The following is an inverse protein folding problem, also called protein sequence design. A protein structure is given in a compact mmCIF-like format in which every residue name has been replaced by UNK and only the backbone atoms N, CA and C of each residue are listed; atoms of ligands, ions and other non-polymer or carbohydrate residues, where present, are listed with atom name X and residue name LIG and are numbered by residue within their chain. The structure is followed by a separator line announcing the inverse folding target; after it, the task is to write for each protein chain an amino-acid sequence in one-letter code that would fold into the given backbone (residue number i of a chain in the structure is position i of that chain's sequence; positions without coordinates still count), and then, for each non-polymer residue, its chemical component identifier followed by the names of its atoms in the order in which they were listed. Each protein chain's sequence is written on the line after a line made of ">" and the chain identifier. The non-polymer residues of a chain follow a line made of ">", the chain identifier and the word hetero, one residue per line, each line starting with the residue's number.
data_IF_500579887342
#
_entry.id   IF_500579887342
#
_cell.length_a   1.000
_cell.length_b   1.000
_cell.length_c   1.000
_cell.angle_alpha   90.00
_cell.angle_beta   90.00
_cell.angle_gamma   90.00
#
_symmetry.space_group_name_H-M   'P 1'
#
loop_
_entity.id
_entity.type
_entity.pdbx_description
1 polymer ?
#
# COMPACT_ATOMS: atom_id res chain seq x y z
N UNK A 1 -24.89 -11.82 -27.18
CA UNK A 1 -23.59 -12.26 -27.07
C UNK A 1 -22.60 -11.65 -26.64
N UNK A 2 -22.69 -12.41 -24.87
CA UNK A 2 -21.36 -11.45 -24.21
C UNK A 2 -19.70 -12.29 -24.76
N UNK A 3 -18.69 -11.70 -25.24
CA UNK A 3 -17.51 -12.23 -25.46
C UNK A 3 -17.41 -12.92 -24.13
N UNK A 4 -17.12 -14.20 -24.19
CA UNK A 4 -16.10 -14.95 -23.28
C UNK A 4 -14.96 -14.15 -22.21
N UNK A 5 -14.85 -14.05 -21.20
CA UNK A 5 -13.56 -13.71 -20.66
C UNK A 5 -12.22 -14.42 -21.70
N UNK A 6 -11.44 -14.03 -21.02
CA UNK A 6 -9.98 -14.46 -21.75
C UNK A 6 -9.81 -15.63 -21.04
N UNK A 7 -9.02 -16.52 -21.47
CA UNK A 7 -8.55 -17.77 -20.20
C UNK A 7 -7.77 -17.18 -19.18
N UNK A 8 -6.98 -16.14 -19.23
CA UNK A 8 -5.66 -15.38 -18.20
C UNK A 8 -6.41 -14.68 -16.99
N UNK A 9 -7.79 -13.85 -17.42
CA UNK A 9 -8.84 -13.13 -16.94
C UNK A 9 -9.70 -14.48 -15.86
N UNK A 10 -9.31 -15.90 -15.87
CA UNK A 10 -10.10 -16.90 -15.69
C UNK A 10 -9.45 -17.03 -14.59
N UNK A 11 -7.51 -17.27 -15.13
CA UNK A 11 -6.76 -17.68 -14.11
C UNK A 11 -6.70 -16.93 -12.95
N UNK A 12 -6.47 -15.82 -13.15
CA UNK A 12 -6.56 -14.01 -12.12
C UNK A 12 -7.75 -14.45 -11.59
N UNK A 13 -8.77 -14.35 -12.03
CA UNK A 13 -10.24 -14.39 -10.89
C UNK A 13 -9.77 -15.45 -10.39
N UNK A 14 -9.08 -16.77 -10.33
CA UNK A 14 -9.04 -18.15 -9.38
C UNK A 14 -8.11 -17.70 -8.60
N UNK A 15 -6.97 -16.92 -8.57
CA UNK A 15 -6.41 -16.30 -7.79
C UNK A 15 -6.07 -15.65 -7.30
N UNK A 16 -7.25 -14.43 -7.46
CA UNK A 16 -7.62 -13.30 -6.29
C UNK A 16 -7.10 -11.99 -7.12
N UNK A 17 -6.38 -11.72 -8.11
CA UNK A 17 -4.90 -10.77 -8.61
C UNK A 17 -6.07 -10.21 -9.74
N UNK A 18 -7.41 -9.98 -10.21
CA UNK A 18 -8.31 -9.21 -10.63
C UNK A 18 -8.57 -7.96 -10.06
N UNK A 19 -8.22 -6.63 -10.51
CA UNK A 19 -9.27 -5.21 -10.02
C UNK A 19 -10.83 -5.80 -9.46
N UNK A 20 -11.13 -4.86 -8.96
CA UNK A 20 -12.61 -5.45 -7.95
C UNK A 20 -13.61 -5.43 -8.80
N UNK A 21 -13.59 -4.19 -10.27
CA UNK A 21 -14.18 -4.51 -11.27
C UNK A 21 -14.51 -5.12 -12.14
N UNK A 22 -13.00 -5.53 -12.84
CA UNK A 22 -13.21 -6.78 -13.49
C UNK A 22 -13.73 -8.01 -12.34
N UNK A 23 -13.15 -8.12 -11.62
CA UNK A 23 -13.79 -9.69 -10.75
C UNK A 23 -14.96 -9.42 -10.69
N UNK A 24 -15.66 -8.33 -10.31
CA UNK A 24 -17.49 -8.52 -10.27
C UNK A 24 -17.96 -9.11 -11.53
N UNK A 25 -16.96 -8.54 -13.03
CA UNK A 25 -18.09 -8.87 -13.90
C UNK A 25 -17.60 -10.18 -14.73
N UNK A 26 -16.61 -10.40 -14.09
CA UNK A 26 -15.99 -12.05 -14.67
C UNK A 26 -16.94 -13.20 -13.35
N UNK A 27 -16.67 -12.88 -12.08
CA UNK A 27 -17.92 -13.12 -11.51
C UNK A 27 -19.27 -13.45 -12.11
N UNK A 28 -20.12 -12.48 -12.14
CA UNK A 28 -21.27 -12.16 -12.81
C UNK A 28 -21.38 -13.35 -14.21
N UNK A 29 -20.37 -13.11 -14.90
CA UNK A 29 -20.25 -14.22 -16.28
C UNK A 29 -20.09 -15.64 -16.07
N UNK A 30 -19.59 -16.04 -14.77
CA UNK A 30 -19.18 -17.42 -14.35
C UNK A 30 -20.25 -18.16 -13.86
N UNK A 31 -21.27 -16.57 -13.27
CA UNK A 31 -22.63 -17.54 -12.29
C UNK A 31 -23.60 -17.88 -13.76
N UNK A 32 -23.50 -17.66 -14.43
CA UNK A 32 -24.37 -17.94 -15.95
C UNK A 32 -23.84 -18.27 -17.12
N UNK A 33 -22.60 -18.78 -17.24
CA UNK A 33 -22.29 -19.54 -18.80
C UNK A 33 -21.59 -20.50 -17.96
N UNK A 34 -21.93 -22.02 -18.53
CA UNK A 34 -21.43 -23.21 -17.84
C UNK A 34 -20.12 -23.20 -18.46
N UNK A 35 -19.39 -23.23 -19.65
CA UNK A 35 -18.05 -23.34 -20.28
C UNK A 35 -17.03 -22.49 -19.32
N UNK A 36 -17.74 -21.09 -18.77
CA UNK A 36 -16.25 -20.51 -18.45
C UNK A 36 -16.42 -20.96 -16.79
N UNK A 37 -17.64 -21.40 -16.22
CA UNK A 37 -17.71 -22.53 -15.03
C UNK A 37 -16.79 -23.69 -15.21
N UNK A 38 -16.68 -24.38 -16.00
CA UNK A 38 -16.23 -25.63 -16.25
C UNK A 38 -14.60 -24.90 -16.52
N UNK A 39 -14.41 -24.15 -17.32
CA UNK A 39 -12.92 -23.90 -17.43
C UNK A 39 -12.27 -23.29 -15.76
N UNK A 40 -12.87 -22.65 -15.46
CA UNK A 40 -12.35 -22.05 -13.87
C UNK A 40 -12.41 -23.17 -12.80
N UNK A 41 -13.19 -24.23 -12.90
CA UNK A 41 -13.07 -25.48 -12.22
C UNK A 41 -11.62 -26.18 -12.30
N UNK A 42 -11.51 -26.36 -13.81
CA UNK A 42 -9.93 -27.16 -14.46
C UNK A 42 -8.91 -26.20 -13.84
N UNK A 43 -9.12 -24.75 -14.13
CA UNK A 43 -7.73 -24.07 -13.51
C UNK A 43 -7.75 -23.88 -12.08
N UNK A 44 -8.87 -24.15 -10.83
CA UNK A 44 -8.79 -24.44 -9.70
C UNK A 44 -8.25 -25.66 -9.43
N UNK A 45 -8.07 -26.43 -9.88
CA UNK A 45 -8.00 -28.17 -10.20
C UNK A 45 -6.28 -28.01 -9.74
N UNK A 46 -5.66 -27.40 -10.94
CA UNK A 46 -4.34 -27.67 -10.47
C UNK A 46 -3.61 -26.72 -9.28
N UNK A 47 -4.13 -25.94 -8.66
CA UNK A 47 -4.19 -25.07 -7.12
C UNK A 47 -4.19 -25.91 -6.30
N UNK A 48 -5.14 -26.74 -6.29
CA UNK A 48 -5.82 -27.65 -5.61
C UNK A 48 -4.41 -29.00 -5.46
N UNK A 49 -3.99 -29.74 -6.43
CA UNK A 49 -2.80 -30.77 -6.55
C UNK A 49 -1.84 -30.31 -6.40
N UNK A 50 -1.45 -28.65 -6.18
CA UNK A 50 -0.13 -28.15 -6.33
C UNK A 50 -0.18 -28.03 -4.24
N UNK A 51 -1.30 -27.51 -3.86
CA UNK A 51 -1.73 -27.41 -2.45
C UNK A 51 -1.62 -28.57 -1.45
N UNK A 52 -1.96 -30.25 -2.58
CA UNK A 52 -1.51 -31.56 -1.72
C UNK A 52 -0.74 -32.04 -1.31
N UNK A 53 0.99 -30.91 -1.77
CA UNK A 53 1.92 -31.22 -1.90
C UNK A 53 2.29 -31.62 -0.05
N UNK A 54 3.20 -32.40 0.23
CA UNK A 54 3.34 -32.26 1.70
C UNK A 54 3.79 -30.89 1.91
N UNK A 55 3.33 -29.75 3.22
CA UNK A 55 3.77 -28.66 3.48
C UNK A 55 5.04 -28.94 4.43
N UNK A 56 6.18 -28.24 4.59
CA UNK A 56 6.95 -28.42 5.94
C UNK A 56 5.82 -28.43 7.25
N UNK A 57 6.73 -28.69 8.39
CA UNK A 57 6.55 -28.34 9.46
C UNK A 57 6.37 -27.12 9.95
N UNK A 58 5.31 -26.92 10.31
CA UNK A 58 5.23 -25.35 11.24
C UNK A 58 6.20 -25.10 12.24
N UNK A 59 7.04 -24.05 12.75
CA UNK A 59 7.82 -23.67 13.98
C UNK A 59 7.53 -23.81 15.12
N UNK A 60 7.53 -24.69 16.11
CA UNK A 60 6.64 -24.88 17.13
C UNK A 60 6.36 -23.31 17.92
N UNK A 61 7.38 -22.29 17.93
CA UNK A 61 7.02 -20.96 18.57
C UNK A 61 5.93 -19.83 17.81
N UNK A 62 5.95 -20.36 16.21
CA UNK A 62 5.18 -19.48 15.38
C UNK A 62 3.68 -20.40 15.59
N UNK A 63 3.17 -21.57 15.68
CA UNK A 63 2.49 -22.13 16.40
C UNK A 63 2.23 -21.86 17.74
N UNK A 64 2.37 -21.82 18.70
CA UNK A 64 2.15 -20.98 20.23
C UNK A 64 1.59 -19.66 19.94
N UNK A 65 2.46 -19.08 18.90
CA UNK A 65 1.97 -17.28 19.02
C UNK A 65 0.62 -17.27 18.49
N UNK A 66 0.40 -18.42 17.20
CA UNK A 66 -1.10 -17.98 16.39
C UNK A 66 -2.31 -18.55 17.57
N UNK A 67 -1.31 -19.72 18.30
CA UNK A 67 -2.83 -20.00 19.52
C UNK A 67 -3.06 -19.30 20.88
N UNK A 68 -2.16 -18.40 20.98
CA UNK A 68 -2.20 -17.53 22.04
C UNK A 68 -2.93 -16.18 21.24
N UNK A 69 -2.65 -15.83 20.03
CA UNK A 69 -3.57 -14.75 19.49
C UNK A 69 -5.06 -15.24 19.46
N UNK A 70 -5.48 -15.88 19.10
CA UNK A 70 -6.36 -16.60 18.08
C UNK A 70 -7.05 -16.52 19.72
N UNK A 71 -6.68 -17.46 20.64
CA UNK A 71 -7.41 -17.59 22.05
C UNK A 71 -7.69 -16.02 22.39
N UNK A 72 -6.70 -14.99 22.73
CA UNK A 72 -6.89 -13.81 22.85
C UNK A 72 -8.18 -12.48 21.99
N UNK A 73 -8.03 -13.33 20.74
CA UNK A 73 -8.78 -12.49 19.95
C UNK A 73 -10.68 -12.98 20.03
N UNK A 74 -10.78 -14.12 20.43
CA UNK A 74 -12.07 -15.19 21.26
C UNK A 74 -12.19 -14.46 22.36
N UNK A 75 -11.25 -14.22 22.82
CA UNK A 75 -11.78 -13.62 24.52
C UNK A 75 -11.91 -12.58 24.47
N UNK A 76 -11.63 -11.47 23.53
CA UNK A 76 -12.50 -10.32 22.87
C UNK A 76 -13.49 -10.07 22.84
N UNK A 77 -13.60 -10.81 21.33
CA UNK A 77 -15.01 -11.69 20.81
C UNK A 77 -16.07 -11.76 22.13
N UNK A 78 -15.85 -12.41 22.81
CA UNK A 78 -16.72 -12.86 24.56
C UNK A 78 -16.70 -11.91 25.19
N UNK A 79 -15.85 -10.82 25.09
CA UNK A 79 -16.38 -9.52 26.41
C UNK A 79 -16.90 -8.46 25.58
N UNK A 80 -16.64 -8.15 24.32
CA UNK A 80 -17.44 -7.49 23.36
C UNK A 80 -19.03 -8.05 22.70
N UNK A 81 -19.10 -9.01 23.15
CA UNK A 81 -20.39 -9.44 23.11
C UNK A 81 -21.34 -9.01 24.41
N UNK A 82 -22.67 -8.20 23.91
CA UNK A 82 -23.33 -7.77 24.70
C UNK A 82 -24.26 -9.16 25.56
N UNK A 83 -24.18 -8.78 27.02
CA UNK A 83 -24.87 -10.21 27.86
C UNK A 83 -26.29 -10.38 27.34
N UNK A 84 -26.64 -11.37 27.05
CA UNK A 84 -27.90 -11.66 27.07
C UNK A 84 -28.93 -11.44 27.95
N UNK A 85 -29.39 -9.78 28.07
CA UNK A 85 -30.73 -9.49 29.20
C UNK A 85 -31.82 -10.38 28.95
N UNK A 86 -32.09 -11.70 29.00
CA UNK A 86 -33.33 -11.85 28.72
C UNK A 86 -33.36 -13.49 28.60
N UNK A 87 -34.29 -14.23 29.64
CA UNK A 87 -34.52 -15.26 29.60
C UNK A 87 -34.75 -16.28 28.57
N UNK A 88 -34.29 -17.61 28.02
CA UNK A 88 -35.06 -18.04 27.06
C UNK A 88 -36.14 -18.71 27.12
N UNK A 89 -36.91 -17.95 25.76
CA UNK A 89 -38.67 -18.16 24.89
C UNK A 89 -37.82 -18.91 23.71
N UNK A 90 -39.27 -19.44 23.48
CA UNK A 90 -39.39 -20.76 22.14
C UNK A 90 -38.89 -19.62 21.63
N UNK A 91 -37.92 -20.98 19.98
CA UNK A 91 -37.76 -20.33 19.16
C UNK A 91 -38.42 -19.60 18.25
N UNK A 92 -38.83 -18.36 18.37
CA UNK A 92 -39.28 -17.48 17.31
C UNK A 92 -37.75 -16.72 15.92
N UNK A 93 -38.14 -17.17 14.62
CA UNK A 93 -37.04 -16.90 13.76
C UNK A 93 -36.17 -16.00 13.83
N UNK A 94 -35.36 -15.71 14.45
CA UNK A 94 -34.72 -14.19 14.60
C UNK A 94 -34.81 -13.71 12.83
N UNK A 95 -35.39 -12.10 13.03
CA UNK A 95 -35.04 -11.75 11.69
C UNK A 95 -33.99 -11.68 10.94
N UNK A 96 -33.46 -12.62 9.80
CA UNK A 96 -32.58 -12.34 9.11
C UNK A 96 -32.55 -10.97 8.44
N UNK A 97 -31.81 -10.41 9.21
CA UNK A 97 -31.13 -8.92 8.42
C UNK A 97 -30.64 -9.22 7.04
N UNK A 98 -31.47 -8.24 6.05
CA UNK A 98 -31.34 -8.54 4.45
C UNK A 98 -30.48 -7.58 4.24
N UNK A 99 -29.31 -7.89 4.13
CA UNK A 99 -27.99 -6.75 3.47
C UNK A 99 -28.07 -6.15 2.31
N UNK A 100 -28.98 -6.46 1.35
CA UNK A 100 -29.25 -5.77 0.11
C UNK A 100 -30.20 -4.51 -0.13
N UNK A 101 -30.42 -4.43 1.27
CA UNK A 101 -31.38 -3.20 1.13
C UNK A 101 -30.20 -1.84 1.62
N UNK A 102 -29.01 -1.81 2.10
CA UNK A 102 -28.14 -1.14 2.46
C UNK A 102 -27.09 -0.29 1.41
N UNK A 103 -27.28 -0.96 0.21
CA UNK A 103 -26.37 -0.86 -0.79
C UNK A 103 -27.56 0.49 -1.86
N UNK A 104 -28.59 0.69 -1.78
CA UNK A 104 -29.33 1.60 -2.66
C UNK A 104 -29.34 2.97 -2.45
N UNK A 105 -28.78 3.38 -1.13
CA UNK A 105 -28.51 4.75 -0.27
C UNK A 105 -27.89 5.36 -0.73
N UNK A 106 -26.82 5.09 -1.45
CA UNK A 106 -25.35 5.78 -1.77
C UNK A 106 -25.46 6.66 -3.42
N UNK A 107 -26.20 6.21 -4.16
CA UNK A 107 -26.93 6.88 -5.23
C UNK A 107 -27.92 7.96 -5.49
N UNK A 108 -27.63 9.47 -4.69
CA UNK A 108 -28.46 10.45 -4.32
C UNK A 108 -28.27 11.62 -4.28
N UNK A 109 -26.49 12.03 -5.30
CA UNK A 109 -26.61 13.57 -5.23
C UNK A 109 -27.64 14.36 -6.13
N UNK A 110 -28.19 15.16 -5.82
CA UNK A 110 -29.48 15.84 -6.78
C UNK A 110 -28.08 16.83 -7.68
N UNK A 111 -28.55 16.82 -8.55
CA UNK A 111 -27.99 17.48 -9.78
C UNK A 111 -28.26 18.77 -9.42
N UNK A 112 -27.22 20.33 -9.29
CA UNK A 112 -27.63 21.58 -9.25
C UNK A 112 -27.40 21.90 -10.31
N UNK A 113 -28.53 22.62 -11.08
CA UNK A 113 -27.90 23.22 -12.56
C UNK A 113 -28.02 24.53 -11.97
N UNK A 114 -26.45 24.41 -13.04
CA UNK A 114 -26.11 26.45 -13.14
C UNK A 114 -25.63 26.47 -14.21
N UNK A 115 -26.76 27.68 -14.57
CA UNK A 115 -27.02 28.95 -16.29
C UNK A 115 -25.86 29.53 -16.65
N UNK A 116 -25.21 28.88 -17.83
CA UNK A 116 -24.42 29.79 -18.44
C UNK A 116 -23.93 31.07 -18.52
N UNK A 117 -22.57 31.22 -19.04
CA UNK A 117 -21.93 32.25 -19.39
C UNK A 117 -21.24 32.17 -20.48
N UNK A 118 -21.14 32.70 -21.73
CA UNK A 118 -20.23 32.63 -23.10
C UNK A 118 -19.17 32.98 -22.77
N UNK A 119 -17.60 32.89 -22.71
CA UNK A 119 -16.79 33.92 -23.29
C UNK A 119 -15.80 32.74 -23.96
N UNK A 120 -15.63 33.42 -25.66
CA UNK A 120 -15.30 32.11 -26.81
C UNK A 120 -13.48 32.48 -26.33
N UNK A 121 -12.70 31.97 -25.73
CA UNK A 121 -11.39 32.51 -25.92
C UNK A 121 -10.84 31.56 -27.03
N UNK A 122 -10.70 31.88 -28.53
CA UNK A 122 -10.16 31.32 -29.10
C UNK A 122 -8.36 31.78 -28.53
N UNK A 123 -7.66 30.81 -28.30
CA UNK A 123 -6.32 30.08 -28.12
C UNK A 123 -5.95 28.96 -28.42
N UNK A 124 -5.53 28.70 -29.60
CA UNK A 124 -4.20 29.63 -30.04
C UNK A 124 -2.92 29.11 -30.08
N UNK A 125 -2.52 28.12 -30.34
CA UNK A 125 -1.05 26.98 -30.52
C UNK A 125 -1.31 25.84 -30.16
N UNK A 126 -0.73 24.61 -30.49
CA UNK A 126 0.16 24.69 -31.54
C UNK A 126 1.45 23.80 -30.97
N UNK A 127 2.24 22.84 -30.42
CA UNK A 127 2.03 21.81 -31.46
C UNK A 127 2.50 20.24 -30.73
N UNK A 128 1.82 19.59 -30.74
CA UNK A 128 2.45 18.00 -30.66
C UNK A 128 2.62 17.68 -31.48
N UNK A 129 4.31 17.42 -31.37
CA UNK A 129 5.17 16.37 -32.12
C UNK A 129 4.71 15.03 -32.76
N UNK A 130 4.07 14.91 -33.43
CA UNK A 130 3.81 13.13 -33.89
C UNK A 130 5.23 12.79 -34.79
N UNK A 131 6.00 12.29 -33.81
CA UNK A 131 7.04 11.57 -34.72
C UNK A 131 6.54 10.20 -34.47
N UNK A 132 6.02 9.36 -35.24
CA UNK A 132 6.29 8.82 -36.83
C UNK A 132 6.64 8.00 -36.89
N UNK A 133 6.87 6.84 -35.85
CA UNK A 133 7.05 5.44 -36.48
C UNK A 133 5.70 4.68 -36.84
N UNK A 134 5.72 4.74 -38.04
CA UNK A 134 4.83 3.93 -38.88
C UNK A 134 5.66 2.18 -38.82
N UNK A 135 4.86 1.26 -37.98
CA UNK A 135 4.96 0.18 -39.02
C UNK A 135 5.70 -0.12 -40.22
N UNK A 136 6.16 -1.26 -39.81
CA UNK A 136 7.13 -1.85 -40.80
C UNK A 136 6.32 -3.52 -40.86
N UNK A 137 5.91 -4.02 -41.42
CA UNK A 137 5.22 -5.11 -41.70
C UNK A 137 6.53 -6.25 -42.54
N UNK A 138 6.60 -7.04 -41.63
CA UNK A 138 7.42 -8.16 -42.72
C UNK A 138 8.77 -8.18 -43.01
N UNK A 139 9.60 -8.74 -42.56
CA UNK A 139 10.06 -10.01 -43.09
C UNK A 139 10.69 -10.74 -41.72
N UNK A 140 10.51 -12.35 -42.06
CA UNK A 140 11.44 -13.55 -40.99
C UNK A 140 12.88 -12.79 -41.75
N UNK A 141 13.78 -12.71 -40.73
CA UNK A 141 15.39 -13.61 -41.13
C UNK A 141 15.59 -13.50 -39.88
N UNK A 142 15.65 -14.67 -39.10
CA UNK A 142 17.10 -15.59 -38.42
C UNK A 142 18.33 -14.58 -38.08
N UNK A 143 19.13 -14.55 -37.49
CA UNK A 143 20.32 -13.73 -37.41
C UNK A 143 20.78 -13.95 -35.93
N UNK A 144 20.72 -15.01 -34.91
CA UNK A 144 21.70 -15.15 -34.35
C UNK A 144 23.34 -14.03 -34.52
N UNK A 145 23.25 -13.01 -33.12
CA UNK A 145 24.29 -12.45 -33.15
C UNK A 145 25.65 -12.93 -32.31
N UNK A 146 26.60 -13.01 -32.47
CA UNK A 146 27.52 -14.19 -31.29
C UNK A 146 27.33 -13.45 -30.32
N UNK A 147 28.12 -13.66 -28.98
CA UNK A 147 27.98 -13.17 -27.90
C UNK A 147 29.61 -12.62 -27.72
N UNK A 148 30.11 -11.35 -27.44
CA UNK A 148 31.19 -10.54 -27.95
C UNK A 148 31.18 -10.28 -26.35
N UNK A 149 32.22 -11.32 -25.46
CA UNK A 149 32.64 -10.28 -24.25
C UNK A 149 33.49 -9.03 -24.21
N UNK A 150 32.53 -8.12 -23.60
CA UNK A 150 33.26 -6.59 -23.89
C UNK A 150 32.95 -5.82 -22.38
N UNK A 151 33.54 -5.99 -21.43
CA UNK A 151 33.57 -5.46 -20.48
C UNK A 151 33.03 -3.85 -20.24
N UNK A 152 31.74 -3.64 -20.40
CA UNK A 152 30.76 -2.46 -20.33
C UNK A 152 31.11 -2.12 -18.90
N UNK A 153 31.68 -0.53 -19.28
CA UNK A 153 31.68 0.02 -17.67
C UNK A 153 30.09 0.33 -17.25
N UNK A 154 29.95 0.31 -16.03
CA UNK A 154 28.39 0.60 -15.85
C UNK A 154 28.33 1.76 -15.69
N UNK A 155 27.74 2.28 -16.86
CA UNK A 155 26.50 3.43 -16.90
C UNK A 155 25.11 2.55 -15.99
N UNK A 156 24.76 4.32 -15.41
CA UNK A 156 23.76 3.35 -13.95
C UNK A 156 22.41 3.34 -15.16
N UNK A 157 22.18 2.10 -15.26
CA UNK A 157 20.79 1.52 -16.61
C UNK A 157 19.35 2.16 -15.36
N UNK A 158 18.43 2.27 -15.74
CA UNK A 158 17.24 2.55 -15.24
C UNK A 158 16.92 1.68 -14.19
N UNK A 159 17.40 1.83 -12.87
CA UNK A 159 17.30 1.45 -11.73
C UNK A 159 16.11 0.35 -12.00
N UNK A 160 15.75 -1.03 -12.38
CA UNK A 160 15.10 -2.31 -12.58
C UNK A 160 13.91 -1.93 -10.58
N UNK A 161 13.30 -1.01 -10.62
CA UNK A 161 12.23 -0.93 -9.40
C UNK A 161 12.70 -1.76 -8.28
N UNK A 162 13.25 -1.47 -7.42
CA UNK A 162 13.86 -1.61 -6.25
C UNK A 162 12.76 -1.46 -5.26
N UNK A 163 11.45 -2.18 -4.43
CA UNK A 163 10.72 -1.56 -4.00
C UNK A 163 11.53 -0.79 -3.05
N UNK A 164 10.93 0.57 -2.92
CA UNK A 164 11.95 1.55 -1.90
C UNK A 164 10.80 1.47 -0.95
N UNK A 165 12.30 1.21 0.40
CA UNK A 165 12.00 1.39 1.41
C UNK A 165 13.14 2.34 2.58
N UNK A 166 12.42 2.89 3.33
CA UNK A 166 13.01 4.17 4.43
C UNK A 166 13.95 3.28 5.31
N UNK A 167 15.03 3.60 5.30
CA UNK A 167 15.45 2.85 6.80
C UNK A 167 14.64 3.90 8.16
N UNK A 168 14.72 2.38 8.92
CA UNK A 168 13.81 2.68 10.30
C UNK A 168 15.05 2.54 11.83
N UNK A 169 14.93 3.52 12.71
CA UNK A 169 15.68 3.72 13.65
C UNK A 169 15.02 3.91 14.65
N UNK A 170 15.18 3.33 15.83
CA UNK A 170 14.45 3.25 16.84
C UNK A 170 15.86 4.78 17.95
N UNK A 171 15.03 5.95 17.66
CA UNK A 171 15.94 7.41 18.73
C UNK A 171 15.28 7.01 20.25
N UNK A 172 14.17 6.55 20.62
CA UNK A 172 13.63 6.77 22.07
C UNK A 172 13.26 8.19 22.48
N UNK A 173 13.81 9.32 21.32
CA UNK A 173 13.36 10.19 21.63
C UNK A 173 11.97 10.94 21.85
N UNK A 174 11.80 11.65 22.80
CA UNK A 174 10.33 12.35 23.07
C UNK A 174 10.38 13.44 22.37
N UNK A 175 10.06 13.84 21.06
CA UNK A 175 9.97 15.14 20.14
C UNK A 175 8.59 15.73 20.67
N UNK A 176 8.85 17.22 20.97
CA UNK A 176 8.41 18.51 21.24
C UNK A 176 8.63 19.27 20.11
N UNK A 177 7.05 19.64 19.92
CA UNK A 177 6.79 21.16 18.76
C UNK A 177 8.29 22.21 18.93
N UNK A 178 8.28 22.69 20.29
CA UNK A 178 9.64 23.31 20.63
C UNK A 178 10.59 22.93 20.11
N UNK A 179 10.83 21.67 20.48
CA UNK A 179 12.44 21.14 20.46
C UNK A 179 12.88 20.47 19.03
N UNK A 180 11.65 20.02 18.22
CA UNK A 180 11.86 19.32 17.01
C UNK A 180 13.05 19.17 16.13
N UNK A 181 13.43 21.03 15.68
CA UNK A 181 14.28 20.77 14.56
C UNK A 181 15.63 20.56 15.24
N UNK A 182 15.86 20.57 16.57
CA UNK A 182 17.25 20.43 17.54
C UNK A 182 17.53 18.81 17.61
N UNK A 183 16.18 18.08 17.94
CA UNK A 183 16.20 17.02 18.09
C UNK A 183 16.24 16.43 16.59
N UNK A 184 15.88 16.59 15.56
CA UNK A 184 15.20 16.36 14.33
C UNK A 184 17.16 15.87 14.15
N UNK A 185 17.64 17.10 14.13
CA UNK A 185 19.00 16.83 13.32
C UNK A 185 20.21 16.04 14.81
N UNK A 186 19.91 16.01 15.82
CA UNK A 186 20.63 15.23 16.45
C UNK A 186 20.41 13.48 16.19
N UNK A 187 19.00 13.16 15.96
CA UNK A 187 18.78 11.94 15.13
C UNK A 187 19.62 11.72 13.71
N UNK A 188 19.39 12.29 13.24
CA UNK A 188 20.13 12.43 11.76
C UNK A 188 21.41 11.97 11.41
N UNK A 189 22.23 13.15 12.43
CA UNK A 189 23.61 13.10 12.64
C UNK A 189 24.29 11.79 13.45
N UNK A 190 23.58 10.97 13.88
CA UNK A 190 23.43 9.69 14.76
C UNK A 190 22.89 8.66 13.84
N UNK A 191 22.00 9.02 12.72
CA UNK A 191 21.23 7.95 11.64
C UNK A 191 22.07 7.39 10.86
N UNK A 192 22.03 6.22 10.24
CA UNK A 192 22.88 5.51 9.19
C UNK A 192 22.39 6.43 7.75
N UNK A 193 22.05 7.64 7.30
CA UNK A 193 22.03 8.21 6.14
C UNK A 193 22.43 10.04 6.70
N UNK A 194 22.95 9.96 7.96
CA UNK A 194 23.48 11.04 8.48
C UNK A 194 24.81 10.88 7.93
N UNK A 195 25.24 11.65 7.52
CA UNK A 195 26.66 11.67 6.81
C UNK A 195 27.77 12.30 7.93
N UNK A 196 27.74 11.41 9.13
CA UNK A 196 29.03 12.04 9.78
C UNK A 196 28.74 11.71 11.34
N UNK A 197 28.56 10.75 11.87
CA UNK A 197 28.37 10.20 13.06
C UNK A 197 29.75 10.52 14.10
N UNK A 198 29.73 11.81 14.43
CA UNK A 198 30.78 12.06 15.48
C UNK A 198 30.45 11.18 17.14
N UNK A 199 28.81 11.07 17.01
CA UNK A 199 28.05 10.21 18.47
C UNK A 199 27.76 8.95 18.29
N UNK A 200 28.01 8.34 18.98
CA UNK A 200 27.24 6.51 18.77
C UNK A 200 26.02 6.43 17.95
N UNK A 201 26.33 5.88 17.15
CA UNK A 201 25.15 5.60 16.03
C UNK A 201 24.24 4.62 16.00
N UNK A 202 23.21 5.17 15.87
CA UNK A 202 21.84 4.37 16.05
C UNK A 202 21.80 3.00 15.15
N UNK A 203 21.44 2.01 15.34
CA UNK A 203 21.21 0.84 14.76
C UNK A 203 19.99 1.20 13.91
N UNK A 204 20.38 0.80 12.73
CA UNK A 204 18.85 0.69 11.49
C UNK A 204 18.32 -0.97 12.11
N UNK A 205 17.09 -0.48 12.01
CA UNK A 205 16.17 -1.80 12.16
C UNK A 205 16.05 -2.89 10.77
N UNK A 206 16.62 -3.91 11.04
CA UNK A 206 16.05 -5.09 10.13
C UNK A 206 14.69 -4.65 9.04
N UNK A 207 13.42 -4.57 9.96
CA UNK A 207 12.50 -4.61 9.64
C UNK A 207 12.04 -3.32 9.80
N UNK A 208 11.10 -2.62 8.59
CA UNK A 208 10.23 -1.64 8.50
C UNK A 208 8.72 -1.80 9.19
N UNK A 209 8.03 -1.66 10.13
CA UNK A 209 6.85 -1.90 10.05
C UNK A 209 6.12 -1.14 8.64
N UNK A 210 4.72 -2.28 7.93
CA UNK A 210 3.85 -1.81 7.07
C UNK A 210 3.60 -0.05 6.98
N UNK A 211 2.81 -0.44 8.14
CA UNK A 211 1.93 0.71 8.31
C UNK A 211 3.04 2.19 8.05
N UNK A 212 4.58 2.12 8.38
CA UNK A 212 5.08 3.52 8.31
C UNK A 212 5.89 3.29 6.99
N UNK A 213 6.32 2.18 6.41
CA UNK A 213 6.36 2.50 4.80
C UNK A 213 5.39 2.77 4.48
N UNK A 214 3.95 2.53 4.28
CA UNK A 214 2.64 3.16 3.33
C UNK A 214 2.55 4.64 4.11
N UNK A 215 3.07 4.98 5.19
CA UNK A 215 2.86 6.61 5.76
C UNK A 215 3.70 7.39 5.23
N UNK A 216 5.19 6.77 4.60
CA UNK A 216 6.26 7.59 4.29
C UNK A 216 6.37 7.52 2.58
N UNK A 217 5.72 6.78 1.82
CA UNK A 217 4.92 6.83 0.54
C UNK A 217 3.82 7.24 0.47
N UNK A 218 3.02 7.36 1.54
CA UNK A 218 1.69 8.64 0.81
C UNK A 218 2.42 10.04 1.11
N UNK A 219 3.14 10.38 2.81
CA UNK A 219 3.89 11.51 2.64
C UNK A 219 4.49 11.96 1.98
N UNK A 220 5.70 10.80 1.11
CA UNK A 220 6.16 11.51 0.25
C UNK A 220 5.67 11.88 -0.86
N UNK A 221 4.74 11.00 -1.67
CA UNK A 221 3.61 11.57 -2.77
C UNK A 221 3.14 12.74 -2.57
N UNK A 222 2.50 13.45 -0.90
CA UNK A 222 2.12 14.44 -0.95
C UNK A 222 2.64 15.37 -1.22
N UNK A 223 4.27 15.70 -0.67
CA UNK A 223 4.89 16.40 -0.21
C UNK A 223 5.98 16.79 -1.85
N UNK A 224 6.17 15.71 -2.18
CA UNK A 224 6.73 15.60 -3.89
C UNK A 224 8.14 14.99 -3.22
N UNK A 225 8.64 14.59 -2.19
CA UNK A 225 9.92 14.49 -1.49
C UNK A 225 9.74 13.00 -1.54
N UNK A 226 10.88 12.36 -1.28
CA UNK A 226 11.63 10.95 -0.63
C UNK A 226 12.02 10.76 0.93
N UNK A 227 10.68 10.07 1.22
CA UNK A 227 11.45 10.09 2.80
C UNK A 227 11.99 9.17 3.02
N UNK A 228 13.05 9.48 3.41
CA UNK A 228 14.94 8.70 3.19
C UNK A 228 14.68 7.49 4.81
N UNK A 229 14.34 8.17 5.90
CA UNK A 229 14.47 7.95 6.95
C UNK A 229 13.36 7.65 7.66
N UNK A 230 12.93 6.90 8.94
CA UNK A 230 11.72 6.81 9.84
C UNK A 230 12.58 6.68 10.85
N UNK A 231 12.02 7.18 12.08
CA UNK A 231 12.44 7.19 13.68
C UNK A 231 11.34 6.67 14.19
N UNK A 232 11.24 5.90 15.01
CA UNK A 232 10.06 5.11 15.82
C UNK A 232 10.15 5.69 16.78
N UNK A 233 9.73 6.86 17.86
CA UNK A 233 9.60 7.30 18.42
C UNK A 233 8.26 7.89 19.33
N UNK A 234 8.70 9.04 20.24
CA UNK A 234 7.53 9.43 20.90
C UNK A 234 7.04 11.13 20.39
N UNK A 235 6.00 11.61 20.73
CA UNK A 235 5.88 13.07 20.46
C UNK A 235 5.03 13.47 21.05
N UNK A 236 5.30 15.18 21.81
CA UNK A 236 4.58 15.67 22.75
C UNK A 236 5.17 15.77 23.81
N UNK A 237 3.99 15.70 25.45
CA UNK A 237 4.20 15.70 26.52
C UNK A 237 3.91 14.45 27.18
N UNK A 238 2.97 13.48 26.85
CA UNK A 238 2.79 11.70 26.80
C UNK A 238 3.53 11.28 26.06
N UNK A 239 3.30 9.68 26.37
CA UNK A 239 4.10 8.58 25.71
C UNK A 239 2.87 8.35 24.53
N UNK A 240 3.01 8.96 23.81
CA UNK A 240 1.94 8.91 22.82
C UNK A 240 3.01 8.47 21.27
N UNK A 241 3.21 7.30 20.43
CA UNK A 241 3.67 6.84 19.49
C UNK A 241 3.87 7.78 18.23
N UNK A 242 4.80 8.26 17.91
CA UNK A 242 5.02 8.50 16.47
C UNK A 242 5.75 7.92 15.89
N UNK A 243 5.88 8.68 14.30
CA UNK A 243 6.94 8.31 13.23
C UNK A 243 7.61 9.73 12.90
N UNK A 244 8.69 9.59 13.21
CA UNK A 244 9.34 10.66 12.61
C UNK A 244 10.00 10.76 11.37
N UNK A 245 9.52 11.47 10.04
CA UNK A 245 9.56 11.36 8.69
C UNK A 245 11.10 12.07 8.61
N UNK A 246 11.71 11.87 7.42
CA UNK A 246 13.08 12.52 7.22
C UNK A 246 12.41 12.54 5.86
N UNK A 247 12.59 13.61 5.06
CA UNK A 247 12.69 13.69 3.27
C UNK A 247 13.98 15.13 3.18
N UNK A 248 14.78 14.56 2.33
CA UNK A 248 15.99 15.36 1.92
C UNK A 248 15.53 16.48 0.90
N UNK A 249 15.59 18.06 0.57
CA UNK A 249 15.32 18.50 -0.46
C UNK A 249 16.61 19.19 -0.61
N UNK A 250 17.36 19.35 -1.27
CA UNK A 250 18.58 19.72 -1.52
C UNK A 250 19.40 19.84 -0.59
N UNK A 251 19.78 21.18 0.01
CA UNK A 251 20.69 21.43 1.38
C UNK A 251 19.72 21.53 2.69
N UNK A 252 19.04 20.95 2.69
CA UNK A 252 17.81 20.87 3.86
C UNK A 252 16.99 19.15 4.09
N UNK A 253 16.68 18.92 5.13
CA UNK A 253 15.62 17.80 5.00
C UNK A 253 14.50 18.71 6.21
N UNK A 254 13.32 17.87 5.43
CA UNK A 254 11.85 17.64 5.75
C UNK A 254 11.62 17.09 6.39
N UNK A 255 11.41 17.53 7.71
CA UNK A 255 11.18 16.67 9.22
C UNK A 255 9.66 17.16 9.18
N UNK A 256 8.77 15.52 9.15
CA UNK A 256 7.49 15.45 9.53
C UNK A 256 7.17 14.55 10.47
N UNK A 257 6.04 14.74 11.43
CA UNK A 257 5.81 14.06 12.92
C UNK A 257 4.66 13.48 12.63
N UNK A 258 3.99 12.29 12.19
CA UNK A 258 2.46 11.61 11.51
C UNK A 258 2.53 10.78 13.37
N UNK A 259 0.91 10.88 13.24
CA UNK A 259 0.64 9.99 14.19
C UNK A 259 0.88 8.31 13.82
N UNK A 260 1.08 7.35 14.47
CA UNK A 260 1.61 6.10 14.16
C UNK A 260 0.38 5.31 13.84
N UNK A 261 -0.80 6.07 13.54
CA UNK A 261 -2.05 5.43 12.91
C UNK A 261 -2.08 5.61 11.43
N UNK A 262 -1.12 6.93 10.96
CA UNK A 262 -1.28 7.33 9.50
C UNK A 262 -1.03 6.03 8.36
N UNK A 263 -0.71 4.68 8.43
CA UNK A 263 -1.38 3.86 7.45
C UNK A 263 -2.25 2.82 7.49
N UNK A 264 -3.49 3.14 8.37
CA UNK A 264 -4.29 2.45 8.83
C UNK A 264 -5.84 3.06 7.88
N UNK A 265 -5.92 4.01 6.78
CA UNK A 265 -6.61 4.42 6.25
C UNK A 265 -7.10 5.55 6.23
N UNK A 266 -6.20 6.59 7.41
CA UNK A 266 -6.13 7.63 7.70
C UNK A 266 -5.69 8.68 6.60
N UNK A 267 -6.00 10.00 6.55
CA UNK A 267 -5.34 10.76 5.17
C UNK A 267 -4.15 11.98 6.00
N UNK A 268 -3.57 10.96 4.82
CA UNK A 268 -2.01 11.86 5.37
C UNK A 268 -1.59 13.34 6.03
N UNK A 269 -2.50 14.31 5.48
CA UNK A 269 -2.58 15.47 5.59
C UNK A 269 -3.33 15.43 7.37
N UNK A 270 -4.43 14.90 7.57
CA UNK A 270 -5.03 14.68 8.97
C UNK A 270 -4.01 14.26 9.82
N UNK A 271 -2.85 13.18 9.43
CA UNK A 271 -2.20 12.63 10.22
C UNK A 271 -0.91 12.80 11.18
N UNK A 272 -0.79 14.31 10.45
CA UNK A 272 0.78 15.24 10.33
C UNK A 272 0.17 15.88 12.06
N UNK A 273 0.89 15.67 12.62
CA UNK A 273 1.39 16.24 14.20
C UNK A 273 2.48 17.98 13.81
N UNK A 274 3.05 17.84 13.62
CA UNK A 274 3.87 18.99 13.15
C UNK A 274 4.85 18.72 12.16
N UNK A 275 5.65 19.77 11.75
CA UNK A 275 6.30 19.92 9.90
C UNK A 275 7.57 20.90 10.55
N UNK A 276 8.62 20.56 10.42
CA UNK A 276 9.89 21.62 10.56
C UNK A 276 10.92 21.43 9.38
N UNK A 277 11.80 22.34 8.26
CA UNK A 277 13.14 22.12 8.13
C UNK A 277 14.30 22.36 8.78
N UNK A 278 15.46 21.39 8.34
CA UNK A 278 16.63 21.27 9.04
C UNK A 278 17.54 21.19 8.41
N UNK A 279 18.90 21.86 8.31
CA UNK A 279 19.79 22.13 7.09
C UNK A 279 20.65 20.55 7.57
N UNK A 280 20.89 19.72 6.33
CA UNK A 280 21.89 18.56 5.90
C UNK A 280 22.96 19.11 6.47
N UNK A 281 23.43 18.85 7.54
CA UNK A 281 24.81 18.57 8.40
C UNK A 281 26.31 18.35 7.38
#
# INVERSE_FOLDING_TARGET
>A
MTSHPEVEALAFFAEGLLESDEERNVARHVESCEECSEALDELSNVSQVLAAAPAPELPPDVADRLEQQIAEAVRDRAVRRPEPTGAPSEPESAPVADLSEHRKRRFGLPRIMMAAAAAVFVIGGGAAVVNGILLQDDEQTDAAAPLMDGQAEEEPGPDAAQSYAPELVRSGTAYTEDGLAEQAAETLDRSPVGGTAESDPLPAETTVPQGAESCASGVGEEIGLRVVLVDDALYGTGPDPAWVMFAPDGDSVEVMVVEAGCGQGDDVDESVLAQETVEAS
#
